data_IF_174463715372
#
_entry.id   IF_174463715372
#
_cell.length_a   1.000
_cell.length_b   1.000
_cell.length_c   1.000
_cell.angle_alpha   90.00
_cell.angle_beta   90.00
_cell.angle_gamma   90.00
#
_symmetry.space_group_name_H-M   'P 1'
#
loop_
_entity.id
_entity.type
_entity.pdbx_description
1 polymer ?
#
# COMPACT_ATOMS: atom_id res chain seq x y z
N UNK A 1 1.69 -19.92 14.85
CA UNK A 1 1.06 -19.56 13.53
C UNK A 1 -0.21 -18.90 13.87
N UNK A 2 -1.19 -19.04 14.86
CA UNK A 2 -2.25 -18.14 15.51
C UNK A 2 -1.40 -16.98 15.82
N UNK A 3 -0.53 -16.92 17.06
CA UNK A 3 -0.36 -15.59 17.72
C UNK A 3 0.49 -14.66 16.59
N UNK A 4 1.55 -14.82 15.62
CA UNK A 4 1.98 -13.92 14.81
C UNK A 4 0.89 -13.34 14.34
N UNK A 5 -0.45 -13.97 13.82
CA UNK A 5 -1.73 -12.99 12.88
C UNK A 5 -2.39 -12.06 14.10
N UNK A 6 -2.25 -12.42 15.46
CA UNK A 6 -3.01 -11.42 16.53
C UNK A 6 -1.86 -10.38 16.78
N UNK A 7 -0.45 -10.72 16.83
CA UNK A 7 0.64 -9.55 16.86
C UNK A 7 0.30 -8.53 15.91
N UNK A 8 0.55 -9.14 14.48
CA UNK A 8 0.16 -8.24 13.36
C UNK A 8 -1.21 -7.48 13.26
N UNK A 9 -2.38 -7.97 14.07
CA UNK A 9 -3.63 -7.42 13.98
C UNK A 9 -3.51 -6.02 15.15
N UNK A 10 -2.78 -6.62 16.08
CA UNK A 10 -2.40 -5.72 17.51
C UNK A 10 -1.93 -4.41 16.65
N UNK A 11 -0.61 -4.80 15.76
CA UNK A 11 0.28 -3.85 15.63
C UNK A 11 -0.02 -2.40 14.80
N UNK A 12 -0.80 -3.51 13.92
CA UNK A 12 -1.97 -2.72 12.93
C UNK A 12 -3.01 -2.02 13.04
N UNK A 13 -3.51 -2.00 13.94
CA UNK A 13 -5.29 -1.52 14.47
C UNK A 13 -4.24 0.04 15.56
N UNK A 14 -2.98 -0.90 16.38
CA UNK A 14 -2.41 0.71 16.68
C UNK A 14 -1.77 1.56 15.96
N UNK A 15 -1.31 1.53 15.57
CA UNK A 15 -0.29 2.14 14.76
C UNK A 15 -1.46 2.92 13.22
N UNK A 16 -2.44 2.63 12.98
CA UNK A 16 -3.65 3.40 12.73
C UNK A 16 -4.03 4.32 13.39
N UNK A 17 -4.19 3.93 14.65
CA UNK A 17 -4.86 4.85 15.68
C UNK A 17 -4.20 5.87 16.08
N UNK A 18 -2.85 5.73 15.86
CA UNK A 18 -1.86 6.73 16.53
C UNK A 18 -1.87 7.75 15.38
N UNK A 19 -2.16 7.51 14.28
CA UNK A 19 -2.02 8.27 12.70
C UNK A 19 -3.56 8.67 12.48
N UNK A 20 -4.43 8.40 13.29
CA UNK A 20 -5.92 8.82 13.22
C UNK A 20 -5.64 10.13 14.17
N UNK A 21 -4.88 9.69 15.27
CA UNK A 21 -4.88 10.72 16.32
C UNK A 21 -3.68 12.30 16.31
N UNK A 22 -2.33 11.73 15.17
CA UNK A 22 -1.79 12.49 14.73
C UNK A 22 -2.23 13.33 13.27
N UNK A 23 -3.39 13.12 12.76
CA UNK A 23 -3.93 13.69 11.58
C UNK A 23 -4.61 15.05 11.79
N UNK A 24 -4.03 15.79 12.67
CA UNK A 24 -4.46 17.22 12.90
C UNK A 24 -3.11 18.16 11.98
N UNK A 25 -2.36 17.41 11.78
CA UNK A 25 -1.40 18.57 10.86
C UNK A 25 -0.92 18.01 9.81
N UNK A 26 -0.86 18.33 8.61
CA UNK A 26 -0.15 18.67 7.34
C UNK A 26 -0.60 17.25 6.01
N UNK A 27 -1.14 18.15 5.22
CA UNK A 27 -1.47 17.21 3.82
C UNK A 27 -0.42 17.19 2.71
N UNK A 28 0.47 17.78 2.89
CA UNK A 28 1.86 17.77 1.86
C UNK A 28 2.76 16.95 2.21
N UNK A 29 2.96 16.38 3.59
CA UNK A 29 4.14 15.78 4.13
C UNK A 29 4.46 14.08 3.60
N UNK A 30 3.43 13.54 3.27
CA UNK A 30 3.05 12.33 3.53
C UNK A 30 2.49 10.85 1.87
N UNK A 31 3.33 12.16 0.80
CA UNK A 31 3.01 11.40 -0.53
C UNK A 31 3.79 10.43 -0.89
N UNK A 32 3.01 9.25 -1.14
CA UNK A 32 4.19 7.84 -1.63
C UNK A 32 3.52 7.81 -3.85
N UNK A 33 4.70 7.44 -3.64
CA UNK A 33 4.63 6.89 -4.85
C UNK A 33 4.80 5.59 -5.60
N UNK A 34 4.24 5.09 -5.89
CA UNK A 34 4.20 3.58 -6.66
C UNK A 34 4.65 3.83 -8.19
N UNK A 35 5.89 2.65 -8.56
CA UNK A 35 6.34 2.48 -9.40
C UNK A 35 5.71 1.08 -9.47
N UNK A 36 4.95 0.62 -10.46
CA UNK A 36 4.03 -0.76 -10.92
C UNK A 36 5.04 -1.22 -12.02
N UNK A 37 5.51 -2.89 -12.11
CA UNK A 37 6.42 -3.65 -12.74
C UNK A 37 4.82 -4.44 -13.39
N UNK A 38 4.24 -3.46 -14.53
CA UNK A 38 2.91 -4.50 -15.40
C UNK A 38 2.86 -6.00 -15.68
N UNK A 39 4.06 -5.92 -16.21
CA UNK A 39 3.84 -7.33 -17.33
C UNK A 39 3.77 -8.07 -16.72
N UNK A 40 4.26 -8.43 -15.31
CA UNK A 40 4.18 -9.37 -14.66
C UNK A 40 2.84 -9.32 -13.74
N UNK A 41 1.83 -10.01 -13.18
CA UNK A 41 0.88 -10.47 -13.20
C UNK A 41 -0.31 -8.92 -12.68
N UNK A 42 -0.19 -8.51 -13.92
CA UNK A 42 -0.71 -6.92 -13.75
C UNK A 42 -1.59 -7.01 -12.47
N UNK A 43 -2.71 -7.86 -12.37
CA UNK A 43 -3.94 -7.37 -11.07
C UNK A 43 -3.79 -7.65 -9.94
N UNK A 44 -2.46 -8.33 -9.64
CA UNK A 44 -1.59 -8.79 -8.56
C UNK A 44 -1.07 -7.77 -7.73
N UNK A 45 -0.05 -6.67 -8.42
CA UNK A 45 0.16 -5.87 -8.01
C UNK A 45 -0.38 -4.79 -7.76
N UNK A 46 -1.62 -4.30 -8.41
CA UNK A 46 -2.47 -3.24 -8.22
C UNK A 46 -3.36 -3.65 -6.97
N UNK A 47 -2.87 -4.76 -6.29
CA UNK A 47 -4.34 -4.80 -5.21
C UNK A 47 -4.01 -3.83 -3.88
N UNK A 48 -4.77 -3.51 -3.29
CA UNK A 48 -4.35 -2.66 -2.62
C UNK A 48 -4.96 -0.81 -3.30
N UNK A 49 -4.74 -0.82 -4.32
CA UNK A 49 -4.96 0.67 -4.98
C UNK A 49 -6.17 1.41 -4.29
N UNK A 50 -6.83 1.03 -4.12
CA UNK A 50 -8.12 1.52 -3.47
C UNK A 50 -7.70 2.15 -2.06
N UNK A 51 -7.15 1.99 -1.78
CA UNK A 51 -6.63 2.28 -0.54
C UNK A 51 -5.69 3.97 -0.18
N UNK A 52 -5.10 3.88 -1.34
CA UNK A 52 -4.78 5.24 -1.54
C UNK A 52 -5.48 6.35 -1.38
N UNK A 53 -4.62 7.57 -0.92
CA UNK A 53 -5.10 8.81 -0.85
C UNK A 53 -4.79 9.63 -2.16
N UNK A 54 -5.67 10.97 -2.27
CA UNK A 54 -5.42 11.47 -3.71
C UNK A 54 -4.02 12.64 -3.77
N UNK A 55 -3.22 12.46 -2.58
CA UNK A 55 -1.74 12.59 -2.85
C UNK A 55 -0.59 11.58 -3.60
N UNK A 56 -1.11 10.60 -3.01
CA UNK A 56 -0.22 9.33 -3.55
C UNK A 56 -0.52 9.51 -5.51
N UNK A 57 0.99 8.96 -5.79
CA UNK A 57 0.75 8.68 -7.40
C UNK A 57 0.95 7.51 -7.72
N UNK A 58 0.67 6.71 -8.61
CA UNK A 58 0.74 5.05 -9.36
C UNK A 58 0.82 5.34 -10.96
N UNK A 59 2.28 4.71 -10.79
CA UNK A 59 2.93 5.03 -12.66
C UNK A 59 2.87 3.34 -13.03
N UNK A 60 2.38 3.19 -13.60
CA UNK A 60 2.19 1.64 -14.03
C UNK A 60 2.91 1.47 -15.07
N UNK A 61 4.34 0.96 -15.54
CA UNK A 61 4.77 0.21 -16.52
C UNK A 61 4.65 -0.71 -17.28
N UNK A 62 4.50 -0.73 -18.56
CA UNK A 62 3.95 -1.94 -18.87
C UNK A 62 4.79 -2.08 -20.64
N UNK A 63 4.96 -2.99 -20.91
CA UNK A 63 5.62 -3.11 -22.58
C UNK A 63 4.47 -2.75 -23.31
N UNK A 64 4.60 -2.86 -24.60
CA UNK A 64 3.82 -2.57 -25.74
C UNK A 64 3.11 -3.97 -25.93
N UNK A 65 3.75 -5.11 -25.45
CA UNK A 65 2.72 -6.24 -25.57
C UNK A 65 1.75 -6.71 -24.84
N UNK A 66 1.89 -5.97 -23.37
CA UNK A 66 1.08 -5.92 -22.67
C UNK A 66 -0.85 -5.89 -23.27
N UNK A 67 -1.46 -6.56 -23.49
CA UNK A 67 -2.90 -6.61 -23.74
C UNK A 67 -3.55 -6.15 -22.94
N UNK A 68 -3.29 -6.36 -21.42
CA UNK A 68 -4.96 -5.82 -20.24
C UNK A 68 -4.33 -4.23 -19.98
N UNK A 69 -3.19 -3.60 -19.91
CA UNK A 69 -2.99 -2.33 -19.97
C UNK A 69 -3.14 -1.27 -21.20
N UNK A 70 -2.96 -1.89 -22.37
CA UNK A 70 -3.46 -1.42 -23.40
C UNK A 70 -5.18 -1.35 -23.86
N UNK A 71 -5.49 -1.88 -23.05
CA UNK A 71 -7.17 -1.58 -23.10
C UNK A 71 -7.66 -0.34 -21.90
N UNK A 72 -8.11 0.57 -23.12
CA UNK A 72 -8.87 1.75 -22.19
C UNK A 72 -9.82 1.40 -21.58
N UNK A 73 -10.52 0.56 -21.37
CA UNK A 73 -11.34 -0.42 -20.66
C UNK A 73 -10.90 -0.95 -19.07
N UNK A 74 -9.95 -1.39 -19.65
CA UNK A 74 -9.13 -1.57 -18.25
C UNK A 74 -8.62 -0.21 -17.78
N UNK A 75 -7.86 0.38 -17.98
CA UNK A 75 -7.40 1.68 -17.63
C UNK A 75 -8.03 2.21 -17.35
N UNK A 76 -9.51 2.66 -17.37
CA UNK A 76 -10.53 2.99 -16.89
C UNK A 76 -10.82 2.99 -15.78
N UNK A 77 -11.29 1.52 -15.57
CA UNK A 77 -12.21 0.72 -14.56
C UNK A 77 -10.64 1.03 -12.89
N UNK A 78 -9.72 0.52 -13.33
CA UNK A 78 -8.48 0.72 -12.56
C UNK A 78 -8.29 2.19 -11.96
N UNK A 79 -8.33 3.26 -12.93
CA UNK A 79 -8.81 4.61 -12.46
C UNK A 79 -9.86 4.85 -11.23
N UNK A 80 -11.11 4.46 -11.76
CA UNK A 80 -12.03 4.56 -11.11
C UNK A 80 -12.36 3.60 -9.60
N UNK A 81 -11.01 3.33 -9.26
CA UNK A 81 -10.68 2.38 -7.80
C UNK A 81 -10.15 3.10 -6.66
N UNK A 82 -9.26 4.26 -7.04
CA UNK A 82 -8.90 4.71 -6.39
C UNK A 82 -8.93 6.42 -6.53
N UNK A 83 -8.53 7.32 -5.38
CA UNK A 83 -8.14 8.74 -5.46
C UNK A 83 -6.68 9.10 -6.26
N UNK A 84 -6.23 8.11 -6.11
CA UNK A 84 -4.45 8.32 -6.53
C UNK A 84 -4.84 9.22 -7.84
N UNK A 85 -3.63 9.52 -8.32
CA UNK A 85 -3.04 10.04 -9.81
C UNK A 85 -2.48 8.72 -10.14
N UNK A 86 -3.56 7.99 -11.17
CA UNK A 86 -2.93 7.14 -12.01
C UNK A 86 -2.02 7.33 -13.25
N UNK A 87 -1.16 6.87 -13.63
CA UNK A 87 -0.24 6.93 -14.99
C UNK A 87 0.30 5.93 -15.32
N UNK A 88 -0.19 6.03 -17.07
CA UNK A 88 0.31 4.75 -17.85
C UNK A 88 1.55 5.10 -19.00
N UNK A 89 2.64 4.34 -18.19
CA UNK A 89 4.24 4.55 -19.02
C UNK A 89 4.14 3.31 -20.04
N UNK A 90 3.59 3.15 -21.47
CA UNK A 90 3.79 2.36 -22.26
C UNK A 90 5.61 2.23 -22.52
N UNK A 91 6.11 1.12 -22.56
CA UNK A 91 7.35 0.88 -23.02
C UNK A 91 7.84 0.14 -24.04
N UNK A 92 8.82 -0.09 -24.96
CA UNK A 92 9.38 -0.73 -26.03
C UNK A 92 9.32 -2.14 -25.20
N UNK A 93 8.93 -3.20 -26.00
CA UNK A 93 8.92 -4.77 -26.07
C UNK A 93 10.33 -5.19 -26.12
N UNK A 94 11.38 -5.05 -25.17
CA UNK A 94 12.57 -6.12 -25.23
C UNK A 94 12.64 -6.30 -23.75
N UNK A 95 13.55 -7.03 -23.46
CA UNK A 95 14.15 -7.85 -22.09
C UNK A 95 14.15 -6.67 -21.47
N UNK A 96 13.77 -6.87 -20.20
CA UNK A 96 14.01 -5.93 -18.92
C UNK A 96 13.45 -4.90 -18.93
N UNK A 97 12.75 -4.21 -20.15
CA UNK A 97 12.43 -3.09 -20.85
C UNK A 97 11.94 -1.99 -19.74
N UNK A 98 10.74 -2.86 -19.11
CA UNK A 98 10.21 -2.39 -17.99
C UNK A 98 10.85 -2.16 -16.38
N UNK A 99 11.60 -2.96 -16.33
CA UNK A 99 12.87 -2.89 -15.03
C UNK A 99 13.47 -1.58 -15.21
N UNK A 100 14.37 -1.36 -16.66
CA UNK A 100 14.91 -0.23 -17.02
C UNK A 100 14.11 0.97 -16.97
N UNK A 101 13.08 1.14 -17.13
CA UNK A 101 12.42 2.45 -17.43
C UNK A 101 11.70 2.49 -15.81
N UNK A 102 11.61 1.93 -14.88
CA UNK A 102 11.32 1.59 -13.47
C UNK A 102 12.59 2.50 -13.14
N UNK A 103 13.59 1.92 -12.77
CA UNK A 103 14.85 2.01 -11.95
C UNK A 103 15.36 3.53 -12.59
N UNK A 104 15.14 4.35 -13.81
CA UNK A 104 15.16 5.77 -14.16
C UNK A 104 13.86 6.59 -13.60
N UNK A 105 12.59 5.57 -13.57
CA UNK A 105 11.88 7.01 -13.17
C UNK A 105 12.07 7.23 -12.06
N UNK A 106 12.20 6.08 -11.30
CA UNK A 106 13.04 5.81 -9.85
C UNK A 106 14.18 7.01 -9.26
N UNK A 107 14.83 6.80 -10.16
CA UNK A 107 16.18 7.77 -9.78
C UNK A 107 15.65 9.11 -9.81
N UNK A 108 14.79 9.51 -10.86
CA UNK A 108 14.23 10.96 -11.46
C UNK A 108 13.68 11.30 -10.05
N UNK A 109 12.70 10.84 -9.60
CA UNK A 109 12.41 11.12 -8.97
C UNK A 109 12.89 11.15 -7.38
N UNK A 110 13.95 10.92 -7.02
CA UNK A 110 14.56 10.53 -6.37
C UNK A 110 15.81 11.71 -6.36
N UNK A 111 15.98 12.47 -7.20
CA UNK A 111 16.75 13.26 -7.80
C UNK A 111 15.76 14.99 -7.76
N UNK A 112 14.46 14.43 -8.07
CA UNK A 112 13.34 16.03 -7.38
C UNK A 112 13.03 16.66 -6.33
N UNK A 113 13.10 15.13 -5.35
CA UNK A 113 12.90 15.19 -4.07
C UNK A 113 11.50 16.03 -3.49
N UNK A 114 10.68 15.40 -4.55
CA UNK A 114 8.96 15.65 -4.45
C UNK A 114 8.68 14.00 -3.69
N UNK A 115 8.59 13.64 -3.48
CA UNK A 115 8.57 12.50 -2.35
C UNK A 115 9.18 12.10 -1.38
N UNK A 116 8.89 11.11 -0.21
CA UNK A 116 9.28 10.79 0.77
C UNK A 116 9.49 9.31 0.72
N UNK A 117 8.32 8.67 0.25
CA UNK A 117 8.12 7.23 0.08
C UNK A 117 8.45 6.66 -1.52
N UNK A 118 9.03 6.26 -1.92
CA UNK A 118 9.27 5.28 -3.19
C UNK A 118 8.94 3.67 -3.15
N UNK A 119 7.84 2.92 -4.01
CA UNK A 119 7.18 1.51 -3.88
C UNK A 119 7.84 1.30 -4.96
N UNK A 120 8.82 0.22 -5.40
CA UNK A 120 8.73 -0.63 -6.42
C UNK A 120 7.81 -1.89 -6.11
N UNK A 121 7.06 -1.67 -7.23
CA UNK A 121 6.00 -3.04 -7.16
C UNK A 121 6.12 -3.96 -7.99
N UNK A 122 7.07 -5.06 -7.75
CA UNK A 122 6.97 -6.13 -8.49
C UNK A 122 7.34 -7.47 -7.21
N UNK A 123 6.79 -8.47 -8.37
CA UNK A 123 7.17 -9.75 -7.73
C UNK A 123 8.44 -10.44 -7.95
N UNK A 124 9.61 -9.15 -9.17
CA UNK A 124 10.30 -9.96 -9.01
C UNK A 124 11.61 -9.09 -7.97
N UNK A 125 12.56 -10.33 -7.68
CA UNK A 125 13.46 -9.94 -6.57
C UNK A 125 14.77 -9.58 -6.97
N UNK A 126 14.84 -9.09 -8.63
CA UNK A 126 15.88 -8.41 -8.70
C UNK A 126 15.57 -7.01 -8.57
N UNK A 127 14.51 -6.45 -8.65
CA UNK A 127 14.06 -4.70 -7.83
C UNK A 127 14.50 -4.95 -6.39
N UNK A 128 14.65 -6.12 -6.03
CA UNK A 128 15.68 -5.29 -4.32
C UNK A 128 16.68 -5.26 -4.46
N UNK A 129 17.70 -5.33 -5.30
CA UNK A 129 18.80 -4.91 -6.19
C UNK A 129 18.76 -3.45 -6.32
N UNK A 130 17.93 -2.93 -7.20
CA UNK A 130 17.53 -1.01 -7.74
C UNK A 130 17.31 -0.52 -6.40
N UNK A 131 16.11 -1.34 -5.79
CA UNK A 131 15.79 -0.46 -4.48
C UNK A 131 17.28 -0.17 -3.25
N UNK A 132 18.32 -1.55 -3.33
CA UNK A 132 19.55 -1.35 -2.63
C UNK A 132 20.29 -0.29 -2.95
N UNK A 133 20.91 -0.38 -4.09
CA UNK A 133 21.53 0.89 -5.16
C UNK A 133 20.94 2.17 -5.08
N UNK A 134 19.41 2.36 -5.33
CA UNK A 134 19.06 3.82 -5.23
C UNK A 134 18.78 3.90 -4.21
N UNK A 135 19.33 3.28 -2.60
CA UNK A 135 19.46 3.73 -1.04
C UNK A 135 20.26 4.63 -0.93
N UNK A 136 21.24 4.11 -1.87
CA UNK A 136 22.89 4.41 -1.67
C UNK A 136 22.96 5.96 -1.88
N UNK A 137 22.05 6.38 -3.13
CA UNK A 137 21.98 8.03 -2.91
C UNK A 137 20.72 8.86 -2.67
N UNK A 138 19.73 7.94 -1.80
CA UNK A 138 18.83 8.65 -0.57
C UNK A 138 19.61 9.85 0.55
N UNK A 139 19.06 10.76 1.12
CA UNK A 139 18.81 11.66 2.03
C UNK A 139 18.14 11.04 3.15
N UNK A 140 18.47 11.39 4.41
CA UNK A 140 17.95 10.88 5.43
C UNK A 140 16.63 10.36 5.54
N UNK A 141 15.86 10.92 5.29
CA UNK A 141 14.34 10.94 5.16
C UNK A 141 13.45 10.40 4.15
N UNK A 142 14.16 9.85 3.31
CA UNK A 142 13.32 9.26 2.49
C UNK A 142 13.86 7.97 1.79
N UNK A 143 12.73 6.91 1.44
CA UNK A 143 12.34 5.77 1.57
C UNK A 143 12.20 5.25 0.22
N UNK A 144 12.89 4.32 -0.34
CA UNK A 144 13.14 3.42 -1.73
C UNK A 144 12.87 2.13 -1.31
N UNK A 145 11.94 1.01 -1.37
CA UNK A 145 11.30 -0.10 -0.70
C UNK A 145 10.84 -1.14 -2.00
N UNK A 146 11.04 -1.99 -2.46
CA UNK A 146 10.45 -3.00 -3.23
C UNK A 146 9.33 -3.70 -2.54
N UNK A 147 8.17 -3.79 -2.85
CA UNK A 147 7.10 -4.52 -2.42
C UNK A 147 6.17 -5.23 -3.64
N UNK A 148 5.21 -6.45 -3.35
CA UNK A 148 4.94 -7.00 -4.20
C UNK A 148 3.68 -6.83 -4.34
N UNK A 149 3.09 -5.88 -3.58
CA UNK A 149 1.49 -5.42 -3.89
C UNK A 149 1.03 -4.10 -3.20
N UNK A 150 0.29 -3.01 -3.62
CA UNK A 150 0.61 -1.71 -3.15
C UNK A 150 0.21 -1.85 -1.80
N UNK A 151 -1.09 -3.02 -1.24
CA UNK A 151 -1.58 -2.84 0.45
C UNK A 151 -0.40 -3.09 1.10
N UNK A 152 0.46 -3.82 0.58
CA UNK A 152 1.84 -3.53 1.22
C UNK A 152 2.43 -2.37 1.92
N UNK A 153 2.36 -1.94 0.47
CA UNK A 153 3.37 -0.24 0.64
C UNK A 153 2.39 0.81 2.01
N UNK A 154 0.81 0.52 1.84
CA UNK A 154 -0.37 0.68 2.62
C UNK A 154 0.22 0.63 4.31
N UNK A 155 0.32 -0.39 4.08
CA UNK A 155 1.07 -0.86 5.59
C UNK A 155 2.28 -0.35 6.14
N UNK A 156 3.07 -0.16 5.17
CA UNK A 156 4.26 0.24 5.43
C UNK A 156 4.34 2.08 5.73
N UNK A 157 3.14 2.25 4.84
CA UNK A 157 3.14 3.75 5.66
C UNK A 157 1.58 4.05 5.44
N UNK A 158 0.84 3.82 6.76
CA UNK A 158 -0.02 3.95 7.08
C UNK A 158 -0.79 5.62 7.19
N UNK A 159 -0.47 6.25 7.39
CA UNK A 159 -0.23 8.11 7.41
C UNK A 159 -1.51 7.63 6.22
N UNK A 160 -1.61 7.32 5.21
CA UNK A 160 -2.43 7.70 4.12
C UNK A 160 -3.67 6.83 4.37
N UNK A 161 -3.86 5.55 5.19
CA UNK A 161 -5.37 5.59 5.52
C UNK A 161 -5.79 6.72 6.14
N UNK A 162 -6.99 7.41 5.67
CA UNK A 162 -7.57 8.63 6.40
C UNK A 162 -9.33 7.95 6.97
N UNK A 163 -9.75 7.00 6.66
CA UNK A 163 -11.09 6.59 6.78
C UNK A 163 -11.52 5.31 7.70
N UNK A 164 -12.39 5.17 8.21
CA UNK A 164 -12.47 3.59 8.92
C UNK A 164 -12.72 2.31 7.85
N UNK A 165 -13.24 3.08 6.67
CA UNK A 165 -13.94 2.05 5.74
C UNK A 165 -12.15 2.00 5.03
N UNK A 166 -11.04 2.59 4.58
CA UNK A 166 -9.93 2.00 4.23
C UNK A 166 -9.50 1.13 5.31
N UNK A 167 -9.47 1.38 6.28
CA UNK A 167 -8.87 0.44 7.62
C UNK A 167 -9.37 -1.11 7.08
N UNK A 168 -10.68 -0.97 7.01
CA UNK A 168 -11.33 -2.04 7.10
C UNK A 168 -11.40 -2.87 6.02
N UNK A 169 -10.72 -2.06 4.61
CA UNK A 169 -10.39 -2.92 3.48
C UNK A 169 -9.20 -2.98 3.52
N UNK A 170 -8.10 -2.84 4.60
CA UNK A 170 -6.89 -3.40 4.47
C UNK A 170 -6.94 -4.69 5.17
N UNK A 171 -7.76 -4.41 5.97
CA UNK A 171 -8.23 -5.73 7.26
C UNK A 171 -8.37 -7.03 6.80
N UNK A 172 -9.56 -6.93 5.41
CA UNK A 172 -9.90 -7.76 4.66
C UNK A 172 -8.60 -7.73 3.47
N UNK A 173 -7.49 -7.24 2.89
CA UNK A 173 -6.78 -7.63 1.79
C UNK A 173 -5.44 -8.52 2.90
N UNK A 174 -5.59 -8.21 4.16
CA UNK A 174 -4.19 -8.86 4.96
C UNK A 174 -4.79 -10.37 5.51
N UNK A 175 -6.02 -10.63 6.02
CA UNK A 175 -6.57 -11.63 6.82
C UNK A 175 -7.45 -12.36 6.12
N UNK A 176 -7.62 -11.64 4.89
CA UNK A 176 -8.83 -12.05 3.81
C UNK A 176 -10.42 -12.79 4.46
N UNK A 177 -10.55 -13.78 4.78
CA UNK A 177 -12.15 -14.08 5.29
C UNK A 177 -12.49 -13.87 7.03
N UNK A 178 -11.07 -13.79 7.35
CA UNK A 178 -11.18 -13.74 9.27
C UNK A 178 -11.43 -12.25 9.15
N UNK A 179 -10.63 -11.28 8.01
CA UNK A 179 -10.54 -10.00 7.85
C UNK A 179 -12.49 -9.56 7.53
N UNK A 180 -12.89 -10.63 7.04
CA UNK A 180 -14.54 -9.90 5.98
C UNK A 180 -15.47 -10.35 7.51
N UNK A 181 -15.12 -11.21 8.14
CA UNK A 181 -15.74 -11.82 9.46
C UNK A 181 -15.71 -10.20 10.59
N UNK A 182 -14.13 -9.70 10.77
CA UNK A 182 -14.00 -8.70 11.53
C UNK A 182 -14.84 -7.51 11.51
N UNK A 183 -14.66 -7.30 9.84
CA UNK A 183 -15.14 -5.63 9.52
C UNK A 183 -16.61 -5.93 9.32
N UNK A 184 -17.32 -6.96 9.52
CA UNK A 184 -18.86 -6.99 9.56
C UNK A 184 -19.09 -6.96 11.03
N UNK A 185 -18.32 -7.70 11.90
CA UNK A 185 -19.02 -7.14 13.21
C UNK A 185 -18.64 -5.75 13.88
N UNK A 186 -17.41 -5.67 12.94
CA UNK A 186 -17.36 -3.84 13.44
C UNK A 186 -18.05 -3.24 12.95
N UNK A 187 -18.57 -2.98 11.69
CA UNK A 187 -19.81 -2.13 10.94
C UNK A 187 -21.38 -2.42 11.52
N UNK A 188 -21.98 -3.46 12.58
CA UNK A 188 -22.93 -3.45 12.96
C UNK A 188 -22.70 -2.91 14.22
N UNK A 189 -21.64 -2.29 14.53
CA UNK A 189 -21.59 -1.28 15.75
C UNK A 189 -22.49 0.10 15.71
N UNK A 190 -23.34 0.49 16.53
CA UNK A 190 -23.68 1.89 16.62
C UNK A 190 -22.57 3.41 16.34
N UNK A 191 -22.70 3.57 15.45
CA UNK A 191 -21.72 5.12 15.09
C UNK A 191 -21.05 5.83 16.88
N UNK A 192 -21.74 6.22 17.46
CA UNK A 192 -21.89 7.30 18.66
C UNK A 192 -20.56 6.21 19.65
N UNK A 193 -20.07 5.50 19.44
CA UNK A 193 -19.26 4.57 20.82
C UNK A 193 -18.59 4.67 21.14
N UNK A 194 -18.11 5.66 22.29
CA UNK A 194 -16.65 5.28 23.36
C UNK A 194 -16.03 4.13 23.73
N UNK A 195 -16.93 3.26 22.48
CA UNK A 195 -16.67 1.26 22.93
C UNK A 195 -15.74 1.42 21.78
N UNK A 196 -15.63 1.97 20.59
CA UNK A 196 -14.43 1.74 19.71
C UNK A 196 -12.88 0.93 20.61
N UNK A 197 -13.05 2.33 21.89
CA UNK A 197 -11.53 1.90 22.67
C UNK A 197 -11.53 0.47 23.05
N UNK A 198 -12.68 0.41 24.00
CA UNK A 198 -12.93 -0.25 24.72
C UNK A 198 -12.98 -1.68 24.33
N UNK A 199 -13.68 -1.67 23.14
CA UNK A 199 -13.79 -2.90 22.34
C UNK A 199 -12.54 -3.49 21.75
N UNK A 200 -11.53 -2.49 21.35
CA UNK A 200 -10.61 -3.35 20.90
C UNK A 200 -9.55 -3.46 22.14
N UNK A 201 -9.85 -2.80 23.31
CA UNK A 201 -9.08 -2.62 24.19
C UNK A 201 -9.80 -4.24 25.28
N UNK A 202 -11.01 -5.07 24.83
CA UNK A 202 -11.26 -6.35 24.73
C UNK A 202 -10.75 -7.24 23.98
N UNK A 203 -10.49 -6.71 22.82
CA UNK A 203 -10.16 -7.80 21.98
C UNK A 203 -8.50 -8.46 22.53
N UNK A 204 -8.14 -6.85 22.79
CA UNK A 204 -6.60 -7.15 23.43
C UNK A 204 -6.56 -7.81 24.34
N UNK A 205 -6.83 -7.85 25.64
CA UNK A 205 -6.62 -8.53 26.68
C UNK A 205 -7.46 -10.34 26.31
N UNK A 206 -8.51 -10.21 25.47
CA UNK A 206 -8.50 -11.29 25.01
C UNK A 206 -7.69 -12.53 24.38
N UNK A 207 -6.58 -11.79 23.89
CA UNK A 207 -5.49 -12.47 22.92
C UNK A 207 -4.06 -12.36 23.91
N UNK A 208 -4.19 -11.30 25.17
CA UNK A 208 -2.61 -11.97 26.05
C UNK A 208 -3.21 -13.31 27.07
N UNK A 209 -4.80 -13.64 27.49
CA UNK A 209 -5.39 -14.83 27.42
C UNK A 209 -4.75 -16.09 26.81
N UNK A 210 -3.92 -16.00 25.52
CA UNK A 210 -3.95 -17.05 24.81
C UNK A 210 -2.42 -17.28 24.57
N UNK A 211 -1.58 -16.40 25.28
CA UNK A 211 -0.01 -16.03 24.93
C UNK A 211 0.58 -17.13 26.96
N UNK A 212 -0.35 -17.36 27.49
CA UNK A 212 -0.45 -17.54 28.85
C UNK A 212 -0.78 -19.10 28.97
N UNK A 213 -1.36 -19.84 28.11
CA UNK A 213 -1.39 -21.23 27.80
C UNK A 213 -1.29 -21.44 27.33
#
# INVERSE_FOLDING_TARGET
>A
MKSHVLFIVHTFCYNILEIRLRKVHNERENMAIYFIDGDNNPKEHIKGIELLAAGDEVHIFYAAKNTYYLSDKNRKAIMSMTEAGVFYKKVMSAPNSVDFAISIAAAERIGSRDCKTIFLVSSDKHFDTIASLLKEKLQEDMIVKRIETIWKGVVMEPSVIETWDKVCLLMKNILGKEGELLYKQIKSLPADAPKERSLLQRLLGRMRMKEAS
#
